data_IF_924836948814
#
_entry.id   IF_924836948814
#
_cell.length_a   1.000
_cell.length_b   1.000
_cell.length_c   1.000
_cell.angle_alpha   90.00
_cell.angle_beta   90.00
_cell.angle_gamma   90.00
#
_symmetry.space_group_name_H-M   'P 1'
#
loop_
_entity.id
_entity.type
_entity.pdbx_description
1 polymer ?
#
# COMPACT_ATOMS: atom_id res chain seq x y z
N UNK A 1 -0.88 2.15 -22.10
CA UNK A 1 -1.89 2.05 -20.95
C UNK A 1 -1.97 3.91 -20.94
N UNK A 2 -2.45 4.23 -22.07
CA UNK A 2 -3.12 5.96 -22.16
C UNK A 2 -4.56 5.44 -22.16
N UNK A 3 -5.12 6.96 -22.50
CA UNK A 3 -6.22 7.07 -22.60
C UNK A 3 -7.64 6.33 -23.05
N UNK A 4 -7.04 5.31 -24.10
CA UNK A 4 -7.55 4.37 -24.97
C UNK A 4 -7.72 3.44 -24.17
N UNK A 5 -7.11 3.30 -23.15
CA UNK A 5 -7.47 1.92 -22.42
C UNK A 5 -8.80 1.75 -21.46
N UNK A 6 -9.28 0.54 -21.89
CA UNK A 6 -10.81 0.54 -21.81
C UNK A 6 -10.56 0.29 -19.66
N UNK A 7 -9.72 -0.67 -19.51
CA UNK A 7 -9.35 -0.69 -18.56
C UNK A 7 -8.19 -0.97 -17.59
N UNK A 8 -7.62 -0.25 -17.13
CA UNK A 8 -6.43 -0.31 -16.87
C UNK A 8 -6.44 -0.91 -15.34
N UNK A 9 -7.11 -1.44 -14.93
CA UNK A 9 -6.76 -2.01 -13.74
C UNK A 9 -6.87 -3.47 -13.73
N UNK A 10 -7.71 -4.08 -14.99
CA UNK A 10 -7.60 -5.51 -15.33
C UNK A 10 -6.53 -5.85 -16.60
N UNK A 11 -5.92 -4.69 -17.45
CA UNK A 11 -4.57 -4.51 -18.10
C UNK A 11 -3.70 -5.70 -16.59
N UNK A 12 -3.44 -4.57 -15.72
CA UNK A 12 -2.65 -5.54 -14.65
C UNK A 12 -2.98 -7.01 -14.09
N UNK A 13 -4.42 -7.28 -14.47
CA UNK A 13 -4.53 -8.52 -13.92
C UNK A 13 -3.73 -9.65 -15.36
N UNK A 14 -3.87 -9.27 -16.46
CA UNK A 14 -3.61 -9.72 -17.33
C UNK A 14 -2.02 -9.89 -17.82
N UNK A 15 -1.77 -8.77 -17.31
CA UNK A 15 0.26 -8.78 -16.93
C UNK A 15 0.89 -9.81 -15.75
N UNK A 16 -0.17 -9.84 -15.22
CA UNK A 16 -0.08 -10.77 -13.80
C UNK A 16 -0.68 -12.26 -14.25
N UNK A 17 -1.31 -12.87 -15.00
CA UNK A 17 -1.68 -13.98 -15.38
C UNK A 17 -0.72 -14.64 -16.26
N UNK A 18 0.00 -13.20 -17.26
CA UNK A 18 0.97 -14.29 -18.07
C UNK A 18 2.09 -14.64 -16.74
N UNK A 19 2.54 -13.76 -16.02
CA UNK A 19 3.64 -14.15 -15.44
C UNK A 19 3.11 -15.69 -14.04
N UNK A 20 1.89 -15.95 -13.79
CA UNK A 20 1.62 -16.49 -12.89
C UNK A 20 1.68 -18.18 -13.87
N UNK A 21 0.41 -17.75 -14.61
CA UNK A 21 -0.55 -18.70 -15.32
C UNK A 21 0.13 -19.48 -16.96
N UNK A 22 1.08 -18.39 -17.22
CA UNK A 22 1.92 -18.82 -18.57
C UNK A 22 3.06 -18.67 -18.13
N UNK A 23 3.75 -18.37 -17.26
CA UNK A 23 5.26 -18.38 -16.99
C UNK A 23 5.97 -17.91 -18.11
N UNK A 24 5.41 -16.59 -18.79
CA UNK A 24 5.42 -16.02 -20.09
C UNK A 24 6.52 -14.49 -19.36
N UNK A 25 7.54 -14.45 -19.83
CA UNK A 25 8.06 -12.76 -19.57
C UNK A 25 7.10 -11.85 -20.00
N UNK A 26 6.81 -10.50 -19.58
CA UNK A 26 6.06 -9.73 -19.46
C UNK A 26 6.98 -8.00 -19.65
N UNK A 27 6.86 -7.20 -20.26
CA UNK A 27 7.98 -6.00 -20.54
C UNK A 27 6.57 -4.91 -20.50
N UNK A 28 7.73 -4.37 -19.04
CA UNK A 28 6.67 -3.19 -18.51
C UNK A 28 6.90 -1.96 -19.61
N UNK A 29 6.77 -1.39 -20.17
CA UNK A 29 7.48 -0.13 -21.07
C UNK A 29 7.39 1.36 -19.93
N UNK A 30 8.25 1.26 -19.46
CA UNK A 30 8.10 3.09 -18.14
C UNK A 30 7.98 4.01 -19.23
N UNK A 31 6.72 4.82 -19.26
CA UNK A 31 6.80 6.75 -19.85
C UNK A 31 6.25 6.08 -21.53
N UNK A 32 5.98 5.08 -21.95
CA UNK A 32 5.23 4.67 -23.47
C UNK A 32 4.32 4.51 -22.94
N UNK A 33 3.22 5.24 -23.26
CA UNK A 33 2.40 5.67 -23.70
C UNK A 33 1.23 5.57 -21.86
N UNK A 34 1.94 5.90 -20.95
CA UNK A 34 1.60 6.00 -19.99
C UNK A 34 1.67 4.74 -18.83
N UNK A 35 3.26 3.99 -19.41
CA UNK A 35 3.51 2.65 -18.82
C UNK A 35 2.43 1.30 -19.26
N UNK A 36 3.06 1.12 -20.61
CA UNK A 36 2.12 -0.06 -21.39
C UNK A 36 2.65 -1.73 -20.80
N UNK A 37 2.22 -2.65 -21.32
CA UNK A 37 2.74 -3.76 -21.63
C UNK A 37 2.99 -4.46 -22.50
N UNK A 38 3.99 -4.70 -23.19
CA UNK A 38 4.55 -6.23 -24.76
C UNK A 38 4.50 -7.23 -23.67
N UNK A 39 3.80 -8.25 -24.75
CA UNK A 39 4.30 -9.44 -24.54
C UNK A 39 4.39 -10.53 -25.66
N UNK A 40 5.30 -11.78 -26.25
CA UNK A 40 5.24 -12.62 -26.95
C UNK A 40 3.49 -12.74 -26.96
N UNK A 41 3.06 -12.67 -28.62
CA UNK A 41 1.52 -13.10 -29.11
C UNK A 41 0.93 -14.36 -28.50
N UNK A 42 0.27 -14.71 -28.03
CA UNK A 42 -0.39 -16.06 -28.36
C UNK A 42 -2.41 -15.83 -28.36
N UNK A 43 -2.54 -16.61 -29.04
CA UNK A 43 -4.12 -16.77 -28.82
C UNK A 43 -5.12 -16.65 -27.56
N UNK A 44 -4.06 -17.57 -26.84
CA UNK A 44 -4.63 -17.76 -25.34
C UNK A 44 -4.81 -16.05 -24.92
N UNK A 45 -3.48 -15.07 -24.74
CA UNK A 45 -3.68 -14.04 -24.46
C UNK A 45 -4.45 -12.96 -25.22
N UNK A 46 -4.32 -13.34 -26.28
CA UNK A 46 -5.90 -12.27 -27.60
C UNK A 46 -6.76 -12.93 -26.44
N UNK A 47 -7.72 -13.66 -26.40
CA UNK A 47 -8.86 -14.53 -25.60
C UNK A 47 -8.90 -14.08 -24.08
N UNK A 48 -7.70 -13.94 -23.23
CA UNK A 48 -8.11 -13.19 -21.76
C UNK A 48 -8.64 -11.87 -22.10
N UNK A 49 -7.50 -11.00 -23.08
CA UNK A 49 -7.75 -9.33 -22.72
C UNK A 49 -9.27 -9.43 -23.67
N UNK A 50 -9.86 -10.13 -24.37
CA UNK A 50 -11.28 -10.00 -25.17
C UNK A 50 -12.05 -10.45 -23.99
N UNK A 51 -11.85 -11.65 -23.17
CA UNK A 51 -12.84 -11.89 -21.77
C UNK A 51 -12.79 -10.82 -20.59
N UNK A 52 -11.67 -10.17 -20.15
CA UNK A 52 -11.55 -9.45 -19.35
C UNK A 52 -11.84 -7.42 -19.89
N UNK A 53 -12.15 -7.31 -21.26
CA UNK A 53 -12.63 -5.95 -21.78
C UNK A 53 -11.10 -5.10 -21.75
N UNK A 54 -9.65 -5.91 -21.91
CA UNK A 54 -8.63 -5.16 -22.03
C UNK A 54 -8.47 -5.25 -23.71
N UNK A 55 -8.35 -3.46 -23.68
CA UNK A 55 -7.40 -2.88 -25.13
C UNK A 55 -6.47 -3.60 -25.56
N UNK A 56 -6.08 -3.64 -26.55
CA UNK A 56 -4.60 -4.39 -27.08
C UNK A 56 -4.34 -4.46 -28.46
N UNK A 57 -3.07 -4.13 -29.02
CA UNK A 57 -2.94 -4.29 -30.40
C UNK A 57 -2.00 -5.61 -30.67
N UNK A 58 -1.94 -6.13 -31.55
CA UNK A 58 -1.43 -6.85 -32.04
C UNK A 58 -0.58 -6.62 -33.05
N UNK A 59 0.99 -6.41 -32.91
CA UNK A 59 1.86 -5.82 -33.56
C UNK A 59 2.65 -6.59 -34.25
N UNK A 60 3.29 -6.11 -35.08
CA UNK A 60 4.35 -6.91 -36.11
C UNK A 60 5.89 -6.87 -35.41
N UNK A 61 6.70 -7.63 -35.69
CA UNK A 61 8.02 -8.25 -35.08
C UNK A 61 8.60 -6.47 -35.07
N UNK A 62 8.54 -6.52 -36.55
CA UNK A 62 9.12 -4.75 -37.04
C UNK A 62 8.62 -3.75 -36.27
N UNK A 63 7.50 -4.14 -35.72
CA UNK A 63 6.77 -2.80 -34.84
C UNK A 63 7.12 -2.83 -33.33
N UNK A 64 7.66 -4.29 -33.12
CA UNK A 64 7.99 -4.49 -31.61
C UNK A 64 9.33 -3.59 -31.48
N UNK A 65 10.42 -3.98 -32.20
CA UNK A 65 11.72 -3.67 -32.69
C UNK A 65 11.81 -2.26 -32.34
N UNK A 66 10.88 -1.86 -33.43
CA UNK A 66 10.75 0.30 -33.54
C UNK A 66 10.48 0.45 -31.98
N UNK A 67 9.52 0.19 -31.52
CA UNK A 67 9.13 0.70 -29.76
C UNK A 67 10.32 0.17 -28.89
N UNK A 68 11.35 -0.48 -28.94
CA UNK A 68 12.28 -0.98 -28.18
C UNK A 68 13.38 -0.46 -28.30
N UNK A 69 13.42 0.02 -29.49
CA UNK A 69 14.21 1.14 -30.20
C UNK A 69 13.95 2.79 -29.73
N UNK A 70 12.95 2.84 -30.18
CA UNK A 70 12.44 4.32 -29.48
C UNK A 70 12.85 4.35 -27.89
N UNK A 71 12.49 3.30 -26.89
CA UNK A 71 12.65 3.72 -25.24
C UNK A 71 14.24 3.34 -25.39
N UNK A 72 14.81 2.54 -25.82
CA UNK A 72 16.19 2.60 -25.76
C UNK A 72 17.15 3.44 -26.17
N UNK A 73 16.45 4.73 -26.65
CA UNK A 73 17.44 5.65 -27.43
C UNK A 73 17.39 7.48 -25.96
N UNK A 74 18.73 7.19 -25.72
CA UNK A 74 19.16 7.97 -24.69
C UNK A 74 18.76 9.57 -24.52
N UNK A 75 17.95 9.72 -25.39
CA UNK A 75 17.56 11.36 -25.22
C UNK A 75 15.85 10.78 -24.73
N UNK A 76 15.41 9.99 -24.75
CA UNK A 76 13.90 10.01 -24.07
C UNK A 76 14.10 9.39 -22.47
N UNK A 77 12.78 10.25 -22.09
CA UNK A 77 12.81 9.65 -20.47
C UNK A 77 11.44 8.65 -20.29
N UNK A 78 12.35 7.13 -21.26
CA UNK A 78 11.67 5.62 -21.12
C UNK A 78 12.71 4.73 -20.57
N UNK A 79 12.46 3.95 -19.98
CA UNK A 79 12.38 2.83 -20.14
C UNK A 79 12.00 1.20 -20.10
N UNK A 80 12.43 -0.06 -20.27
CA UNK A 80 11.70 -1.22 -20.88
C UNK A 80 12.43 -2.09 -18.91
N UNK A 81 11.56 -2.80 -18.31
CA UNK A 81 11.77 -3.26 -17.20
C UNK A 81 10.93 -4.63 -17.46
N UNK A 82 11.55 -5.54 -17.55
CA UNK A 82 11.50 -7.03 -17.60
C UNK A 82 10.35 -7.54 -16.40
N UNK A 83 9.34 -8.41 -16.64
CA UNK A 83 8.92 -8.89 -15.28
C UNK A 83 9.10 -10.35 -15.56
N UNK A 84 9.53 -10.90 -14.63
CA UNK A 84 9.78 -12.71 -14.52
C UNK A 84 8.99 -13.60 -13.95
N UNK A 85 8.31 -13.38 -12.86
CA UNK A 85 7.78 -14.06 -11.89
C UNK A 85 6.51 -13.36 -11.16
N UNK A 86 5.62 -14.12 -10.81
CA UNK A 86 4.48 -13.55 -10.49
C UNK A 86 5.13 -13.67 -8.76
N UNK A 87 4.62 -12.50 -8.32
CA UNK A 87 5.01 -12.28 -6.73
C UNK A 87 4.11 -12.86 -5.65
N UNK A 88 3.88 -13.96 -4.97
CA UNK A 88 3.23 -14.13 -4.16
C UNK A 88 2.75 -13.29 -2.85
N UNK A 89 1.30 -13.05 -2.64
CA UNK A 89 0.54 -11.91 -2.50
C UNK A 89 0.23 -12.23 -0.78
N UNK A 90 0.36 -11.52 -0.11
CA UNK A 90 -0.15 -12.25 1.38
C UNK A 90 -0.83 -10.55 2.24
N UNK A 91 -2.08 -10.61 2.48
CA UNK A 91 -2.90 -9.35 2.79
C UNK A 91 -2.91 -9.94 4.80
N UNK A 92 -2.65 -8.82 5.11
CA UNK A 92 -3.18 -9.10 6.63
C UNK A 92 -3.91 -8.46 7.00
N UNK A 93 -4.93 -9.17 7.12
CA UNK A 93 -6.47 -8.95 7.60
C UNK A 93 -7.06 -10.11 8.86
N UNK A 94 -7.87 -9.64 9.60
CA UNK A 94 -8.65 -10.35 10.41
C UNK A 94 -9.50 -11.63 9.34
N UNK A 95 -9.69 -12.72 10.38
CA UNK A 95 -10.35 -13.58 9.39
C UNK A 95 -11.96 -13.44 9.43
N UNK A 96 -12.70 -12.63 10.52
CA UNK A 96 -13.41 -11.99 10.73
C UNK A 96 -14.23 -10.80 9.81
N UNK A 97 -15.44 -10.93 9.76
CA UNK A 97 -16.06 -9.89 9.17
C UNK A 97 -16.09 -8.79 9.20
N UNK A 98 -14.85 -7.86 8.45
CA UNK A 98 -14.70 -6.00 9.20
C UNK A 98 -16.20 -5.48 8.16
N UNK A 99 -16.47 -4.29 9.52
CA UNK A 99 -17.77 -3.53 9.03
C UNK A 99 -17.51 -2.38 7.93
N UNK A 100 -16.21 -2.73 7.12
CA UNK A 100 -15.50 -2.04 6.34
C UNK A 100 -15.05 -2.90 5.13
N UNK A 101 -14.32 -2.65 3.75
CA UNK A 101 -14.15 -3.03 2.76
C UNK A 101 -12.53 -3.10 2.90
N UNK A 102 -11.15 -3.43 1.92
CA UNK A 102 -10.41 -3.18 1.90
C UNK A 102 -9.99 -2.62 0.38
N UNK A 103 -9.59 -1.91 -0.49
CA UNK A 103 -9.11 -1.37 -1.41
C UNK A 103 -8.29 -2.01 -1.91
N UNK A 104 -7.07 -2.58 -1.23
CA UNK A 104 -6.08 -3.76 -2.20
C UNK A 104 -6.61 -5.04 -2.81
N UNK A 105 -7.83 -5.62 -1.44
CA UNK A 105 -8.29 -6.87 -1.78
C UNK A 105 -9.53 -6.80 -2.87
N UNK A 106 -9.93 -5.02 -2.87
CA UNK A 106 -11.28 -5.23 -3.78
C UNK A 106 -10.28 -5.23 -5.25
N UNK A 107 -9.24 -4.55 -5.53
CA UNK A 107 -8.53 -4.09 -6.88
C UNK A 107 -7.76 -5.44 -7.26
N UNK A 108 -7.08 -6.05 -6.14
CA UNK A 108 -6.63 -7.80 -6.34
C UNK A 108 -7.85 -8.55 -7.22
N UNK A 109 -9.17 -8.25 -6.29
CA UNK A 109 -10.46 -9.24 -6.92
C UNK A 109 -10.95 -8.76 -8.04
N UNK A 110 -10.85 -7.36 -8.43
CA UNK A 110 -11.45 -7.03 -9.81
C UNK A 110 -10.25 -7.28 -10.87
N UNK A 111 -8.84 -7.18 -10.61
CA UNK A 111 -8.32 -7.84 -11.55
C UNK A 111 -7.90 -9.05 -11.79
N UNK A 112 -8.73 -9.97 -10.68
CA UNK A 112 -8.35 -11.14 -10.66
C UNK A 112 -7.02 -12.11 -10.51
N UNK A 113 -6.05 -10.97 -9.23
CA UNK A 113 -5.06 -11.53 -9.12
C UNK A 113 -5.08 -11.85 -7.65
N UNK A 114 -4.20 -13.36 -7.91
CA UNK A 114 -4.84 -14.24 -6.57
C UNK A 114 -3.86 -13.29 -5.10
N UNK A 115 -4.53 -13.96 -4.30
CA UNK A 115 -3.99 -13.58 -2.77
C UNK A 115 -3.84 -14.52 -1.57
N UNK A 116 -3.10 -14.21 -0.31
CA UNK A 116 -3.75 -14.85 0.62
C UNK A 116 -3.46 -14.11 1.35
N UNK A 117 -5.06 -14.23 2.41
CA UNK A 117 -5.12 -14.01 4.11
C UNK A 117 -4.34 -14.75 4.95
N UNK A 118 -3.51 -13.69 5.66
CA UNK A 118 -2.65 -13.93 7.06
C UNK A 118 -3.37 -13.20 8.13
N UNK A 119 -3.02 -13.63 9.20
CA UNK A 119 -3.37 -12.88 10.24
C UNK A 119 -2.15 -12.99 11.54
N UNK A 120 -2.67 -12.48 12.51
CA UNK A 120 -1.27 -12.47 13.84
C UNK A 120 -0.81 -13.82 13.95
N UNK A 121 -1.72 -15.07 13.91
CA UNK A 121 -1.22 -16.30 14.09
C UNK A 121 -0.16 -16.69 12.82
N UNK A 122 -0.66 -16.25 11.95
CA UNK A 122 0.28 -17.11 10.52
C UNK A 122 2.23 -16.32 10.46
N UNK A 123 1.99 -14.79 10.95
CA UNK A 123 2.57 -13.94 11.33
C UNK A 123 3.77 -14.51 12.71
N UNK A 124 3.29 -14.80 13.63
CA UNK A 124 4.15 -15.50 14.27
C UNK A 124 4.68 -16.33 14.24
N UNK A 125 3.69 -17.60 13.45
CA UNK A 125 4.41 -18.66 13.26
C UNK A 125 5.04 -18.91 11.94
N UNK A 126 5.35 -17.42 11.62
CA UNK A 126 6.79 -17.56 10.69
C UNK A 126 6.21 -17.93 9.32
N UNK A 127 5.19 -17.25 8.71
CA UNK A 127 4.57 -17.97 7.74
C UNK A 127 4.77 -16.62 6.48
N UNK A 128 5.88 -15.51 6.84
CA UNK A 128 5.74 -14.78 6.30
C UNK A 128 7.23 -14.52 5.10
N UNK A 129 8.03 -15.34 5.62
CA UNK A 129 9.00 -15.93 4.36
C UNK A 129 8.65 -16.69 3.03
N UNK A 130 7.37 -17.32 3.31
CA UNK A 130 6.61 -18.00 1.99
C UNK A 130 6.10 -16.86 0.87
N UNK A 131 6.10 -15.59 1.02
CA UNK A 131 5.60 -14.57 -0.07
C UNK A 131 6.28 -13.63 0.11
N UNK A 132 6.08 -12.77 -1.03
CA UNK A 132 7.18 -11.99 -1.45
C UNK A 132 6.47 -10.53 -1.07
N UNK A 133 5.10 -9.77 -1.37
CA UNK A 133 4.55 -8.51 -1.47
C UNK A 133 3.52 -9.28 0.22
N UNK A 134 3.47 -8.17 1.06
CA UNK A 134 2.29 -7.83 2.25
C UNK A 134 1.84 -6.77 2.18
N UNK A 135 0.92 -6.86 2.37
CA UNK A 135 -0.60 -5.75 2.66
C UNK A 135 -0.80 -5.45 4.01
N UNK A 136 -1.04 -4.35 4.58
CA UNK A 136 -1.22 -4.26 5.80
C UNK A 136 -2.38 -2.56 5.02
N UNK A 137 -3.67 -2.70 6.02
CA UNK A 137 -4.50 -1.84 5.72
C UNK A 137 -4.66 -1.25 6.94
N UNK A 138 -6.81 -1.21 7.10
CA UNK A 138 -7.11 -0.76 8.53
C UNK A 138 -6.57 -1.34 9.80
N UNK A 139 -5.15 -2.12 10.35
CA UNK A 139 -4.65 -2.53 11.11
C UNK A 139 -4.13 -1.73 11.98
N UNK A 140 -4.64 -1.60 13.49
CA UNK A 140 -4.10 -0.60 14.57
C UNK A 140 -2.95 -1.18 15.21
N UNK A 141 -1.32 -0.88 14.69
CA UNK A 141 -0.83 -1.69 15.15
C UNK A 141 -0.06 -1.65 16.87
N UNK A 142 -1.10 -0.55 17.45
CA UNK A 142 -0.56 -0.04 18.64
C UNK A 142 -0.94 -0.55 19.88
N UNK A 143 -2.84 -1.54 19.53
CA UNK A 143 -3.28 -2.10 20.49
C UNK A 143 -4.17 -1.05 20.83
N UNK A 144 -4.46 0.47 20.38
CA UNK A 144 -5.88 0.48 20.87
C UNK A 144 -6.74 0.67 20.10
N UNK A 145 -7.22 -0.91 19.25
CA UNK A 145 -8.14 -0.90 18.29
C UNK A 145 -8.96 0.29 17.22
N UNK A 146 -7.50 0.65 16.78
CA UNK A 146 -8.06 1.71 15.75
C UNK A 146 -9.05 3.41 16.52
N UNK A 147 -8.53 3.25 17.99
CA UNK A 147 -9.54 4.03 18.76
C UNK A 147 -10.73 3.55 18.24
N UNK A 148 -11.54 3.08 17.67
CA UNK A 148 -12.93 3.32 17.86
C UNK A 148 -13.88 3.16 19.08
N UNK A 149 -12.99 2.61 20.41
CA UNK A 149 -13.60 2.69 21.65
C UNK A 149 -14.68 3.84 21.78
N UNK A 150 -14.57 5.35 21.35
CA UNK A 150 -15.30 6.25 22.01
C UNK A 150 -16.84 6.17 21.36
N UNK A 151 -16.52 5.63 20.02
CA UNK A 151 -17.82 5.61 19.21
C UNK A 151 -18.53 4.18 18.82
N UNK A 152 -17.71 2.67 19.03
CA UNK A 152 -17.73 1.83 18.56
C UNK A 152 -18.18 0.58 19.86
N UNK A 153 -17.37 1.02 21.22
CA UNK A 153 -17.17 0.19 22.20
C UNK A 153 -18.53 -0.78 22.46
N UNK A 154 -19.67 -0.43 22.29
CA UNK A 154 -20.64 -1.90 22.39
C UNK A 154 -20.98 -2.24 20.89
N UNK A 155 -20.57 -1.80 19.76
CA UNK A 155 -20.76 -2.64 18.44
C UNK A 155 -20.14 -3.79 18.84
N UNK A 156 -20.92 -4.59 17.85
CA UNK A 156 -20.81 -6.45 18.11
C UNK A 156 -19.39 -6.86 17.32
N UNK A 157 -19.14 -6.29 15.98
CA UNK A 157 -17.88 -6.18 15.41
C UNK A 157 -16.18 -5.47 16.26
N UNK A 158 -16.23 -4.54 17.17
CA UNK A 158 -15.79 -4.01 17.61
C UNK A 158 -15.43 -4.87 18.90
N UNK A 159 -16.16 -5.19 19.36
CA UNK A 159 -16.55 -6.58 21.34
C UNK A 159 -15.33 -7.59 20.21
N UNK A 160 -16.15 -8.19 19.35
CA UNK A 160 -15.23 -9.60 18.62
C UNK A 160 -14.13 -9.02 18.19
N UNK A 161 -13.59 -8.07 17.57
CA UNK A 161 -12.26 -7.53 17.69
C UNK A 161 -11.25 -7.69 18.55
N UNK A 162 -11.82 -6.88 19.64
CA UNK A 162 -11.18 -7.17 21.15
C UNK A 162 -11.06 -8.62 21.40
N UNK A 163 -11.89 -9.63 21.70
CA UNK A 163 -11.99 -10.53 22.43
C UNK A 163 -11.27 -11.30 21.63
N UNK A 164 -10.86 -11.70 20.14
CA UNK A 164 -10.19 -12.21 19.45
C UNK A 164 -8.98 -12.07 19.38
N UNK A 165 -8.10 -10.43 19.48
CA UNK A 165 -7.29 -10.13 19.75
C UNK A 165 -6.16 -10.78 20.86
N UNK A 166 -7.13 -10.42 22.20
CA UNK A 166 -7.32 -10.62 23.36
C UNK A 166 -7.07 -12.43 23.88
N UNK A 167 -7.63 -13.21 22.80
CA UNK A 167 -7.74 -14.66 23.09
C UNK A 167 -6.36 -14.95 21.81
N UNK A 168 -6.37 -14.20 21.24
CA UNK A 168 -4.89 -14.22 19.70
C UNK A 168 -3.54 -14.32 20.96
N UNK A 169 -3.49 -12.94 22.15
CA UNK A 169 -2.59 -12.45 22.78
C UNK A 169 -2.01 -14.02 23.86
N UNK A 170 -3.21 -14.27 24.35
CA UNK A 170 -3.06 -15.58 25.88
C UNK A 170 -2.79 -16.69 24.68
N UNK A 171 -3.27 -16.94 23.56
CA UNK A 171 -3.10 -18.51 22.53
C UNK A 171 -0.96 -18.28 22.44
N UNK A 172 -0.61 -17.25 22.26
CA UNK A 172 0.91 -17.27 22.01
C UNK A 172 1.83 -16.69 23.13
N UNK A 173 0.75 -16.51 24.51
CA UNK A 173 1.68 -16.06 26.03
C UNK A 173 2.13 -14.74 26.03
N UNK A 174 1.31 -13.92 25.69
CA UNK A 174 1.30 -12.39 25.94
C UNK A 174 0.24 -11.95 26.55
N UNK A 175 0.15 -10.34 27.19
CA UNK A 175 -0.19 -10.62 28.17
C UNK A 175 -1.31 -9.70 27.62
N UNK A 176 -1.60 -8.79 26.71
CA UNK A 176 -2.61 -8.34 25.78
C UNK A 176 -2.46 -7.51 24.51
N UNK A 177 -3.23 -7.55 23.53
CA UNK A 177 -2.89 -7.25 22.68
C UNK A 177 -2.21 -6.49 22.37
N UNK A 178 -1.57 -5.45 22.89
CA UNK A 178 -0.19 -4.75 22.41
C UNK A 178 0.61 -5.29 22.60
N UNK A 179 1.35 -6.08 23.82
CA UNK A 179 2.28 -6.85 23.19
C UNK A 179 2.50 -7.66 22.45
N UNK A 180 1.11 -8.42 21.68
CA UNK A 180 0.76 -9.54 20.72
C UNK A 180 1.35 -8.30 19.21
N UNK A 181 0.33 -7.39 18.72
CA UNK A 181 1.09 -6.34 17.95
C UNK A 181 2.55 -5.86 17.86
N UNK A 182 3.14 -5.99 19.24
CA UNK A 182 4.17 -5.23 18.83
C UNK A 182 5.11 -6.94 18.60
N UNK A 183 4.44 -7.71 18.88
CA UNK A 183 5.70 -8.95 18.39
C UNK A 183 5.46 -9.19 16.77
N UNK A 184 4.40 -8.74 16.58
CA UNK A 184 3.80 -9.21 15.32
C UNK A 184 4.34 -7.99 14.26
N UNK A 185 4.78 -6.74 14.88
CA UNK A 185 5.38 -5.61 13.78
C UNK A 185 6.75 -5.70 13.89
N UNK A 186 7.41 -6.84 14.84
CA UNK A 186 9.00 -6.84 14.63
C UNK A 186 9.09 -7.72 13.93
N UNK A 187 8.63 -9.26 13.71
CA UNK A 187 7.94 -9.89 12.61
C UNK A 187 7.84 -9.54 11.14
N UNK A 188 6.91 -8.43 10.84
CA UNK A 188 7.32 -7.66 9.60
C UNK A 188 8.44 -6.89 9.26
N UNK A 189 9.02 -6.13 10.18
CA UNK A 189 10.22 -5.75 9.87
C UNK A 189 11.34 -6.86 9.76
N UNK A 190 11.51 -7.69 10.17
CA UNK A 190 12.42 -9.21 10.14
C UNK A 190 11.96 -9.56 8.69
N UNK A 191 10.95 -9.72 7.99
CA UNK A 191 10.31 -9.89 6.52
C UNK A 191 10.92 -9.01 5.65
N UNK A 192 10.66 -7.52 6.08
CA UNK A 192 11.32 -6.24 5.01
C UNK A 192 12.88 -6.47 5.06
N UNK A 193 12.82 -6.24 6.01
CA UNK A 193 14.88 -6.40 6.31
C UNK A 193 15.58 -7.75 5.55
N UNK A 194 14.65 -8.53 5.63
CA UNK A 194 15.25 -10.21 4.85
C UNK A 194 15.02 -9.46 3.03
N UNK A 195 14.64 -8.70 2.76
CA UNK A 195 14.06 -8.44 1.04
C UNK A 195 12.50 -8.54 0.92
N UNK A 196 11.45 -8.44 1.97
CA UNK A 196 9.58 -8.44 1.64
C UNK A 196 9.70 -6.83 1.30
N UNK A 197 8.61 -6.99 0.09
CA UNK A 197 7.98 -5.86 0.21
C UNK A 197 6.80 -5.72 1.19
N UNK A 198 6.62 -5.01 1.89
CA UNK A 198 5.85 -3.77 2.34
C UNK A 198 4.77 -2.70 1.77
N UNK A 199 3.88 -3.01 1.49
CA UNK A 199 2.53 -1.64 0.89
C UNK A 199 2.05 -1.71 2.23
N UNK A 200 1.67 -0.58 2.87
CA UNK A 200 0.81 -0.06 3.79
C UNK A 200 -0.37 1.39 3.79
N UNK A 201 -1.66 0.97 3.88
CA UNK A 201 -2.19 1.84 3.78
C UNK A 201 -3.42 2.59 5.04
N UNK A 202 -4.05 3.79 4.62
CA UNK A 202 -5.07 3.96 6.47
C UNK A 202 -4.40 4.12 7.31
N UNK A 203 -4.65 3.39 8.33
CA UNK A 203 -4.04 3.01 10.38
C UNK A 203 -2.78 2.72 10.19
N UNK A 204 -2.61 1.76 8.91
CA UNK A 204 -1.79 0.77 8.97
C UNK A 204 -0.29 1.59 8.85
N UNK A 205 -0.09 2.74 8.57
CA UNK A 205 0.54 3.27 7.46
C UNK A 205 1.47 3.76 9.50
N UNK A 206 1.17 4.83 9.72
CA UNK A 206 0.98 5.81 11.09
C UNK A 206 1.86 4.62 12.16
N UNK A 207 0.47 3.72 12.47
CA UNK A 207 0.32 2.47 13.36
C UNK A 207 1.27 1.94 13.59
N UNK A 208 2.07 1.47 12.32
CA UNK A 208 3.42 0.58 12.97
C UNK A 208 4.77 1.10 12.73
N UNK A 209 4.81 2.59 12.13
CA UNK A 209 5.63 2.90 13.25
C UNK A 209 5.72 3.42 14.39
N UNK A 210 4.68 3.78 14.74
CA UNK A 210 4.54 4.17 16.11
C UNK A 210 4.86 3.05 17.02
N UNK A 211 4.08 1.68 16.44
CA UNK A 211 4.49 0.45 17.10
C UNK A 211 6.05 0.05 17.86
N UNK A 212 6.47 0.33 16.08
CA UNK A 212 8.35 0.02 15.89
C UNK A 212 9.13 1.43 17.18
N UNK A 213 8.25 2.09 17.16
CA UNK A 213 8.70 3.95 18.31
C UNK A 213 9.01 3.20 19.68
N UNK A 214 7.88 2.69 19.71
CA UNK A 214 7.14 2.57 21.51
C UNK A 214 8.15 1.00 21.64
N UNK A 215 8.55 0.20 20.83
CA UNK A 215 9.02 -1.14 21.36
C UNK A 215 9.30 -0.84 23.13
N UNK A 216 9.48 -0.37 23.56
CA UNK A 216 9.87 -0.37 25.20
C UNK A 216 9.01 0.60 26.01
N UNK A 217 7.94 0.88 25.56
CA UNK A 217 7.45 1.91 25.99
C UNK A 217 5.71 1.49 25.90
N UNK A 218 4.55 1.67 26.56
CA UNK A 218 3.27 1.40 26.83
C UNK A 218 2.77 2.75 26.08
N UNK A 219 2.01 2.96 25.12
CA UNK A 219 1.29 4.26 24.35
C UNK A 219 -0.22 4.00 24.63
N UNK A 220 -0.51 2.76 25.37
CA UNK A 220 -2.00 2.63 25.26
C UNK A 220 -2.90 3.29 26.24
N UNK A 221 -4.11 3.77 26.32
CA UNK A 221 -4.98 4.08 27.69
C UNK A 221 -5.20 3.12 28.57
N UNK A 222 -6.06 3.28 29.16
CA UNK A 222 -6.59 1.52 30.45
C UNK A 222 -8.13 1.10 29.77
N UNK A 223 -8.56 1.59 28.69
CA UNK A 223 -9.76 1.26 28.55
C UNK A 223 -9.30 0.30 27.40
N UNK A 224 -8.37 0.30 26.80
CA UNK A 224 -7.66 -0.54 25.22
C UNK A 224 -7.05 -1.95 26.00
N UNK A 225 -6.29 -2.10 27.30
CA UNK A 225 -5.11 -2.97 27.74
C UNK A 225 -5.38 -3.42 29.04
N UNK A 226 -6.33 -2.21 30.07
CA UNK A 226 -6.46 -2.66 31.33
C UNK A 226 -5.32 -2.05 32.06
N UNK A 227 -4.26 -1.44 31.66
CA UNK A 227 -3.19 -0.96 32.32
C UNK A 227 -3.37 0.77 31.70
N UNK A 228 -2.62 1.96 32.13
CA UNK A 228 -2.20 3.23 31.96
C UNK A 228 -1.33 3.42 31.21
N UNK A 229 -1.21 4.55 30.20
CA UNK A 229 0.09 4.76 28.75
C UNK A 229 1.11 5.20 30.38
N UNK A 230 2.25 4.79 29.69
CA UNK A 230 3.47 5.40 30.48
C UNK A 230 3.30 6.70 30.76
N UNK A 231 3.99 7.37 31.71
CA UNK A 231 3.67 8.47 32.12
C UNK A 231 5.10 9.42 30.84
N UNK A 232 5.96 9.08 30.93
CA UNK A 232 7.08 9.15 29.94
C UNK A 232 6.60 8.54 28.47
N UNK A 233 6.04 8.11 28.19
CA UNK A 233 5.80 7.47 26.81
C UNK A 233 6.68 7.99 25.38
N UNK A 234 5.58 9.51 25.90
CA UNK A 234 6.44 10.50 24.76
C UNK A 234 8.44 10.64 24.57
N UNK A 235 8.84 10.28 25.70
CA UNK A 235 10.00 10.75 25.55
C UNK A 235 10.86 9.16 25.59
N UNK A 236 10.13 8.70 25.56
CA UNK A 236 10.79 6.94 25.31
C UNK A 236 10.59 6.59 23.87
N UNK A 237 9.58 7.13 23.10
CA UNK A 237 10.07 6.82 21.83
C UNK A 237 11.28 6.81 21.10
N UNK A 238 11.31 5.69 20.20
CA UNK A 238 12.75 5.36 19.61
C UNK A 238 12.78 5.65 18.24
N UNK A 239 12.54 6.78 17.61
CA UNK A 239 12.17 7.18 15.98
C UNK A 239 13.92 6.23 15.50
N UNK A 240 14.79 6.09 15.70
CA UNK A 240 15.70 5.37 14.90
C UNK A 240 15.00 3.70 14.47
N UNK A 241 14.23 3.56 15.14
CA UNK A 241 13.03 1.90 14.67
C UNK A 241 11.77 2.17 13.62
N UNK A 242 11.99 3.35 13.70
CA UNK A 242 10.56 3.70 12.31
C UNK A 242 10.65 3.82 11.19
N UNK A 243 10.17 3.31 10.15
CA UNK A 243 10.44 2.93 8.66
C UNK A 243 10.85 4.62 8.08
N UNK A 244 9.35 5.26 8.12
CA UNK A 244 9.09 6.26 7.54
C UNK A 244 9.38 7.53 8.54
N UNK A 245 9.27 7.47 10.02
CA UNK A 245 8.53 8.78 10.79
C UNK A 245 9.46 9.31 11.44
N UNK A 246 9.73 10.21 11.75
CA UNK A 246 10.62 11.23 12.94
C UNK A 246 9.66 12.03 13.93
N UNK A 247 9.99 12.09 15.06
CA UNK A 247 9.89 13.54 16.03
C UNK A 247 8.50 13.72 15.77
N UNK A 248 7.77 12.78 15.90
CA UNK A 248 6.13 12.89 15.58
C UNK A 248 5.28 12.98 17.31
N UNK A 249 4.20 13.37 17.61
CA UNK A 249 3.82 13.25 18.98
C UNK A 249 3.00 12.47 19.13
N UNK A 250 2.75 12.15 19.79
CA UNK A 250 1.46 10.93 20.07
C UNK A 250 0.44 11.47 20.70
N UNK A 251 -0.82 11.25 20.02
CA UNK A 251 -1.98 12.05 20.44
C UNK A 251 -2.66 10.76 21.17
N UNK A 252 -3.16 11.65 22.67
CA UNK A 252 -3.39 10.84 23.73
C UNK A 252 -4.65 10.05 24.10
N UNK A 253 -5.23 11.48 23.72
CA UNK A 253 -6.69 11.55 23.58
C UNK A 253 -7.40 10.02 23.07
N UNK A 254 -8.12 9.64 24.33
CA UNK A 254 -9.10 7.70 23.70
C UNK A 254 -9.72 8.50 22.72
N UNK A 255 -10.24 9.58 22.77
CA UNK A 255 -11.50 10.22 21.88
C UNK A 255 -11.06 10.86 20.95
N UNK A 256 -9.86 11.04 20.41
CA UNK A 256 -8.97 11.80 18.92
C UNK A 256 -9.29 10.35 18.48
N UNK A 257 -9.50 10.80 17.28
CA UNK A 257 -9.12 9.85 15.86
C UNK A 257 -7.89 9.49 15.36
N UNK A 258 -6.96 10.15 15.49
CA UNK A 258 -5.68 10.37 14.86
C UNK A 258 -5.08 10.21 16.05
N UNK A 259 -3.49 9.02 15.50
CA UNK A 259 -2.62 8.31 16.73
C UNK A 259 -1.73 9.28 17.02
N UNK A 260 -1.38 9.98 16.26
CA UNK A 260 -0.19 11.31 16.50
C UNK A 260 -0.55 12.30 15.12
N UNK A 261 0.63 13.09 15.29
CA UNK A 261 0.46 14.27 14.38
C UNK A 261 1.56 14.27 13.32
N UNK A 262 1.54 12.57 12.90
CA UNK A 262 1.94 12.35 11.92
C UNK A 262 0.86 12.30 10.36
N UNK A 263 -0.54 12.39 11.13
CA UNK A 263 -1.55 12.36 10.42
C UNK A 263 -2.25 13.42 10.18
N UNK A 264 -2.40 14.22 9.22
CA UNK A 264 -2.95 15.52 8.82
C UNK A 264 -4.50 15.38 9.16
N UNK A 265 -4.74 15.74 10.48
CA UNK A 265 -6.48 16.38 10.68
C UNK A 265 -7.16 16.82 9.78
N UNK A 266 -8.16 15.92 8.64
CA UNK A 266 -8.50 16.13 8.44
C UNK A 266 -9.97 17.28 8.36
N UNK A 267 -10.17 17.91 9.60
CA UNK A 267 -10.91 19.09 10.07
C UNK A 267 -10.67 19.89 9.61
N UNK A 268 -8.98 20.11 9.49
CA UNK A 268 -8.51 21.57 9.20
C UNK A 268 -7.66 21.80 7.71
N UNK A 269 -8.13 20.22 7.11
CA UNK A 269 -8.07 20.83 5.65
C UNK A 269 -8.99 21.94 4.91
N UNK A 270 -8.31 22.44 4.21
CA UNK A 270 -9.77 23.51 3.18
C UNK A 270 -9.43 22.98 2.28
N UNK A 271 -10.25 21.74 2.08
CA UNK A 271 -10.16 20.93 0.58
C UNK A 271 -11.98 20.68 1.07
N UNK A 272 -12.22 20.61 -0.52
CA UNK A 272 -13.27 19.38 -0.64
C UNK A 272 -13.05 18.42 -1.30
N UNK A 273 -13.79 17.74 -1.77
CA UNK A 273 -13.92 15.83 -2.46
C UNK A 273 -13.61 16.51 -3.98
N UNK A 274 -14.05 17.28 -4.16
CA UNK A 274 -13.69 18.28 -5.97
C UNK A 274 -12.23 18.67 -6.20
N UNK A 275 -11.71 19.18 -4.84
CA UNK A 275 -10.92 19.90 -4.77
C UNK A 275 -9.56 19.54 -3.80
N UNK A 276 -9.70 18.32 -3.31
CA UNK A 276 -8.48 17.40 -2.61
C UNK A 276 -7.95 16.45 -3.70
N UNK A 277 -7.08 17.18 -4.37
CA UNK A 277 -5.59 16.32 -5.44
C UNK A 277 -4.13 16.37 -4.85
N UNK A 278 -3.73 15.73 -5.23
CA UNK A 278 -2.47 15.39 -5.15
C UNK A 278 -1.25 14.91 -6.45
N UNK A 279 -0.46 15.38 -6.33
CA UNK A 279 0.55 15.20 -7.43
C UNK A 279 1.73 14.22 -7.51
N UNK A 280 1.86 13.19 -8.29
CA UNK A 280 2.37 12.17 -8.56
C UNK A 280 3.86 13.00 -8.99
N UNK A 281 5.41 12.53 -8.68
CA UNK A 281 6.64 13.05 -9.25
C UNK A 281 6.98 12.32 -10.23
N UNK A 282 7.22 13.33 -11.42
CA UNK A 282 7.18 12.89 -12.21
C UNK A 282 9.18 11.96 -12.13
N UNK A 283 9.35 10.90 -12.05
CA UNK A 283 10.92 10.47 -12.31
C UNK A 283 11.14 10.43 -12.93
N UNK A 284 12.61 9.91 -13.44
CA UNK A 284 13.23 9.61 -14.72
C UNK A 284 13.11 8.17 -14.50
N UNK A 285 12.53 7.52 -15.79
CA UNK A 285 12.69 6.27 -15.67
C UNK A 285 13.60 5.45 -16.08
N UNK A 286 14.71 6.90 -16.65
CA UNK A 286 16.21 6.38 -16.88
C UNK A 286 17.27 6.19 -15.56
N UNK A 287 16.52 7.20 -15.06
CA UNK A 287 18.00 7.06 -13.59
C UNK A 287 17.08 6.74 -12.20
N UNK A 288 15.92 7.19 -12.11
CA UNK A 288 15.50 6.53 -10.88
C UNK A 288 13.99 5.65 -11.03
N UNK A 289 14.70 4.53 -11.47
CA UNK A 289 14.10 3.36 -11.87
C UNK A 289 13.00 3.37 -11.05
N UNK A 290 13.08 2.61 -9.70
CA UNK A 290 12.38 2.32 -8.62
C UNK A 290 10.62 3.25 -7.96
N UNK A 291 11.49 4.55 -8.04
CA UNK A 291 10.05 5.24 -8.31
C UNK A 291 9.52 5.50 -9.22
N UNK A 292 9.73 5.18 -10.73
CA UNK A 292 9.28 5.63 -11.83
C UNK A 292 8.45 4.32 -12.14
N UNK A 293 8.83 3.17 -11.61
CA UNK A 293 7.87 2.09 -11.66
C UNK A 293 6.41 2.23 -11.29
N UNK A 294 6.94 2.49 -9.81
CA UNK A 294 5.81 3.51 -8.44
C UNK A 294 4.83 3.92 -9.10
N UNK A 295 4.93 5.56 -9.94
CA UNK A 295 4.72 6.01 -9.94
C UNK A 295 4.12 6.03 -11.80
N UNK A 296 4.17 5.10 -12.59
CA UNK A 296 3.39 4.80 -13.65
C UNK A 296 2.19 5.22 -13.56
N UNK A 297 1.61 6.35 -14.39
CA UNK A 297 -0.07 6.16 -14.50
C UNK A 297 -0.49 6.88 -15.92
N UNK A 298 -1.84 6.96 -16.32
CA UNK A 298 -2.01 7.87 -17.25
C UNK A 298 -2.02 9.53 -16.69
N UNK A 299 -2.23 10.02 -15.62
CA UNK A 299 -2.37 11.01 -14.97
C UNK A 299 -1.07 11.38 -13.91
N UNK A 300 -0.50 12.18 -13.63
CA UNK A 300 -0.18 13.07 -12.77
C UNK A 300 -0.59 13.14 -11.38
N UNK A 301 -2.03 13.46 -11.88
CA UNK A 301 -3.08 14.41 -10.57
C UNK A 301 -3.99 13.17 -10.52
N UNK A 302 -3.77 12.82 -9.25
CA UNK A 302 -4.48 12.07 -8.33
C UNK A 302 -5.56 12.43 -7.61
N UNK A 303 -6.92 11.62 -7.39
CA UNK A 303 -7.72 12.58 -6.31
C UNK A 303 -7.59 12.23 -5.21
N UNK A 304 -7.55 12.96 -4.24
CA UNK A 304 -7.19 12.62 -3.12
C UNK A 304 -8.30 11.70 -2.45
N UNK A 305 -8.15 11.30 -1.08
CA UNK A 305 -9.32 10.46 -0.50
C UNK A 305 -8.89 9.88 1.05
N UNK A 306 -10.19 10.35 1.94
CA UNK A 306 -9.83 10.17 3.48
C UNK A 306 -9.50 8.94 3.89
N UNK A 307 -9.30 8.57 5.03
CA UNK A 307 -9.20 7.56 6.07
C UNK A 307 -8.47 7.67 7.52
N UNK A 308 -8.75 6.69 8.16
CA UNK A 308 -7.69 7.25 9.27
C UNK A 308 -6.73 7.69 9.59
N UNK A 309 -5.77 7.52 8.52
CA UNK A 309 -4.53 8.80 8.02
C UNK A 309 -4.48 8.73 6.72
N UNK A 310 -5.32 10.11 6.78
CA UNK A 310 -5.33 10.73 5.47
C UNK A 310 -4.19 11.16 4.55
N UNK A 311 -3.13 11.64 5.22
CA UNK A 311 -1.93 11.96 5.18
C UNK A 311 -0.90 12.33 5.72
N UNK A 312 0.50 12.35 5.24
CA UNK A 312 1.68 12.32 6.10
C UNK A 312 1.93 14.09 6.14
N UNK A 313 2.37 14.74 7.77
CA UNK A 313 2.96 16.01 7.64
C UNK A 313 4.59 15.36 7.24
N UNK A 314 4.54 16.61 6.05
CA UNK A 314 6.09 15.88 5.22
C UNK A 314 7.23 16.29 6.17
N UNK A 315 7.05 17.31 7.47
CA UNK A 315 8.14 17.74 8.47
C UNK A 315 8.27 17.03 9.24
N UNK A 316 7.51 15.38 9.23
CA UNK A 316 7.54 14.03 10.22
C UNK A 316 8.75 12.89 9.34
N UNK A 317 8.73 13.02 8.21
CA UNK A 317 8.89 12.24 6.80
C UNK A 317 10.23 11.96 7.20
N UNK A 318 11.02 11.23 7.35
CA UNK A 318 12.93 10.85 7.30
C UNK A 318 13.38 11.26 6.18
N UNK A 319 14.27 11.85 6.14
CA UNK A 319 15.02 12.67 4.62
C UNK A 319 15.53 11.50 4.02
N UNK A 320 15.69 10.34 4.26
CA UNK A 320 16.00 9.48 3.08
C UNK A 320 14.69 8.47 2.48
N UNK A 321 13.35 9.37 2.68
CA UNK A 321 12.72 8.71 2.55
C UNK A 321 11.77 9.61 0.94
N UNK A 322 11.54 8.93 -0.15
CA UNK A 322 11.04 9.51 -1.28
C UNK A 322 9.77 9.75 -1.23
N UNK A 323 9.05 11.05 -1.26
CA UNK A 323 7.70 11.56 -1.50
C UNK A 323 7.80 11.26 -3.06
N UNK A 324 6.81 10.28 -3.50
CA UNK A 324 6.27 9.94 -4.88
C UNK A 324 4.71 10.49 -5.40
N UNK A 325 4.24 11.18 -4.06
CA UNK A 325 2.65 11.93 -4.50
C UNK A 325 2.99 12.64 -3.19
N UNK A 326 2.60 14.29 -3.38
CA UNK A 326 1.65 14.97 -2.29
C UNK A 326 0.96 16.15 -2.86
N UNK A 327 0.46 16.89 -1.51
CA UNK A 327 -0.03 18.06 -1.91
C UNK A 327 0.78 19.10 -1.53
N UNK A 328 1.47 19.81 -2.51
CA UNK A 328 2.62 20.86 -2.12
C UNK A 328 1.85 22.25 -1.11
N UNK A 329 0.82 22.17 -1.92
CA UNK A 329 0.27 23.86 -1.38
C UNK A 329 -0.22 23.56 0.46
N UNK A 330 -0.09 22.11 0.38
CA UNK A 330 -1.01 22.15 1.98
C UNK A 330 0.18 21.51 2.57
N UNK A 331 1.39 21.23 2.32
CA UNK A 331 2.83 20.88 2.71
C UNK A 331 2.31 19.01 3.18
N UNK A 332 1.65 18.63 2.02
CA UNK A 332 1.41 17.11 2.80
C UNK A 332 2.10 15.98 1.68
N UNK A 333 2.18 14.83 2.16
CA UNK A 333 2.25 13.99 1.65
C UNK A 333 1.27 12.82 1.65
N UNK A 334 1.19 12.05 0.50
CA UNK A 334 0.30 11.30 0.12
C UNK A 334 1.06 9.84 -0.35
N UNK A 335 1.71 9.57 -0.90
CA UNK A 335 2.46 8.56 -1.53
C UNK A 335 3.80 8.40 -1.22
N UNK A 336 4.37 7.89 -0.24
CA UNK A 336 5.96 7.94 -0.12
C UNK A 336 6.45 6.36 -0.15
N UNK A 337 8.04 6.23 -0.39
CA UNK A 337 8.65 4.68 -0.49
C UNK A 337 10.25 5.30 0.19
N UNK A 338 10.33 3.57 0.86
CA UNK A 338 11.92 3.88 0.99
C UNK A 338 12.64 2.29 1.07
N UNK A 339 13.63 2.25 1.70
CA UNK A 339 14.41 1.04 1.67
C UNK A 339 14.90 0.49 3.26
N UNK A 340 14.25 -0.28 3.30
CA UNK A 340 14.50 -1.65 4.70
C UNK A 340 15.76 -2.73 4.65
N UNK A 341 16.74 -2.79 4.81
CA UNK A 341 17.90 -3.61 5.03
C UNK A 341 18.15 -4.12 3.41
N UNK A 342 17.32 -5.66 2.87
CA UNK A 342 17.22 -6.13 1.59
C UNK A 342 15.77 -5.56 0.86
N UNK A 343 14.74 -5.25 1.30
CA UNK A 343 13.31 -5.13 1.05
C UNK A 343 13.51 -3.59 0.87
N UNK A 344 11.82 -3.40 0.94
CA UNK A 344 11.65 -1.90 0.30
C UNK A 344 10.42 -2.02 1.24
N UNK A 345 9.54 -0.64 1.46
CA UNK A 345 8.11 -0.45 1.77
C UNK A 345 7.47 0.94 1.39
N UNK A 346 6.08 0.89 1.13
CA UNK A 346 5.45 1.73 0.05
C UNK A 346 4.42 2.41 1.23
N UNK A 347 4.20 3.51 1.25
CA UNK A 347 3.13 4.05 2.30
C UNK A 347 2.25 4.86 1.65
N UNK A 348 0.63 4.44 1.45
CA UNK A 348 -0.20 5.49 0.60
C UNK A 348 -0.83 5.65 1.84
N UNK A 349 -1.30 7.16 2.08
CA UNK A 349 -2.42 7.50 2.84
C UNK A 349 -3.84 7.98 2.21
N UNK A 350 -4.47 7.57 3.09
CA UNK A 350 -6.07 7.15 2.66
C UNK A 350 -6.73 5.82 2.60
N UNK A 351 -7.77 5.44 2.73
CA UNK A 351 -8.45 4.51 2.34
C UNK A 351 -8.85 3.71 0.92
N UNK A 352 -10.18 4.37 0.51
CA UNK A 352 -10.29 3.82 -0.74
C UNK A 352 -9.98 5.06 -2.16
N UNK A 353 -9.25 5.06 -2.69
CA UNK A 353 -9.11 5.99 -3.81
C UNK A 353 -10.36 6.32 -4.86
N UNK A 354 -11.34 5.88 -4.77
CA UNK A 354 -12.52 6.01 -5.55
C UNK A 354 -13.76 6.44 -3.87
N UNK A 355 -14.07 6.12 -3.27
CA UNK A 355 -14.56 6.18 -1.47
C UNK A 355 -13.86 7.88 -1.03
N UNK A 356 -14.07 9.01 -1.33
CA UNK A 356 -13.66 9.98 -0.50
C UNK A 356 -14.14 10.10 0.98
N UNK A 357 -14.82 9.45 1.66
CA UNK A 357 -15.27 9.44 2.71
C UNK A 357 -15.78 7.97 3.68
N UNK A 358 -14.86 7.62 3.10
CA UNK A 358 -15.53 5.82 3.72
C UNK A 358 -16.19 6.03 4.80
N UNK A 359 -17.26 5.41 5.82
CA UNK A 359 -18.23 5.27 6.64
C UNK A 359 -18.30 3.69 6.78
N UNK A 360 -18.01 3.61 8.31
CA UNK A 360 -18.33 1.87 8.80
C UNK A 360 -19.67 1.82 8.75
N UNK A 361 -19.49 0.32 7.89
CA UNK A 361 -20.70 0.00 7.09
C UNK A 361 -21.87 0.15 6.11
N UNK A 362 -20.72 0.98 5.24
CA UNK A 362 -21.04 1.74 4.00
C UNK A 362 -20.90 -0.01 2.86
N UNK A 363 -21.83 0.46 1.83
CA UNK A 363 -21.11 -0.65 0.92
C UNK A 363 -19.82 -0.51 0.37
N UNK A 364 -19.34 -1.35 -0.30
CA UNK A 364 -18.10 -1.00 -0.94
C UNK A 364 -18.06 -0.47 -2.64
N UNK A 365 -16.91 -0.06 -2.93
CA UNK A 365 -17.04 0.37 -3.99
C UNK A 365 -16.84 -0.58 -5.20
N UNK A 366 -17.93 0.37 -6.41
CA UNK A 366 -18.11 -0.38 -7.32
C UNK A 366 -16.99 -0.04 -7.93
N UNK A 367 -15.70 -1.39 -8.44
CA UNK A 367 -14.69 -1.07 -9.42
C UNK A 367 -14.85 -1.34 -11.01
N UNK A 368 -16.48 -1.48 -11.05
CA UNK A 368 -16.98 -1.66 -12.78
C UNK A 368 -16.95 -0.12 -13.34
N UNK A 369 -17.32 0.99 -11.83
CA UNK A 369 -17.38 2.16 -11.97
C UNK A 369 -16.08 3.21 -12.92
N UNK A 370 -15.12 2.21 -12.21
CA UNK A 370 -13.91 2.90 -12.16
C UNK A 370 -12.69 2.33 -12.51
N UNK A 371 -13.07 1.35 -13.96
CA UNK A 371 -12.08 0.71 -14.50
C UNK A 371 -10.83 1.42 -15.11
N UNK A 372 -10.66 2.56 -14.84
CA UNK A 372 -9.43 3.26 -15.12
C UNK A 372 -8.67 4.60 -13.90
N UNK A 373 -9.24 4.10 -12.86
CA UNK A 373 -8.91 4.60 -11.23
C UNK A 373 -7.38 4.57 -11.40
N UNK A 374 -6.94 5.99 -11.12
CA UNK A 374 -5.54 6.16 -11.33
C UNK A 374 -5.48 6.02 -9.85
N UNK A 375 -6.03 6.07 -8.72
CA UNK A 375 -5.14 5.72 -7.51
C UNK A 375 -5.34 4.30 -6.95
N UNK A 376 -6.34 3.67 -7.38
CA UNK A 376 -6.13 1.96 -7.38
C UNK A 376 -5.06 1.90 -8.07
N UNK A 377 -4.47 2.09 -9.55
CA UNK A 377 -3.52 1.91 -10.24
C UNK A 377 -1.96 1.89 -9.48
N UNK A 378 -1.96 3.06 -9.03
CA UNK A 378 -1.06 2.98 -7.86
C UNK A 378 -1.02 2.10 -7.08
N UNK A 379 -1.55 1.74 -6.69
CA UNK A 379 -1.50 0.17 -5.60
C UNK A 379 -1.22 -1.29 -6.89
N UNK A 380 -1.91 -0.97 -7.59
CA UNK A 380 -1.52 -2.31 -8.59
C UNK A 380 0.47 -2.36 -9.18
N UNK A 381 1.21 -0.75 -9.16
CA UNK A 381 2.23 -0.27 -9.55
C UNK A 381 3.19 -1.41 -8.37
N UNK A 382 2.62 -1.24 -7.48
CA UNK A 382 2.94 -2.05 -5.92
C UNK A 382 3.02 -3.71 -6.29
N UNK A 383 1.85 -4.23 -6.73
CA UNK A 383 1.97 -5.46 -7.17
C UNK A 383 2.74 -6.48 -7.84
N UNK A 384 2.80 -5.25 -9.23
CA UNK A 384 4.17 -6.03 -10.38
C UNK A 384 5.31 -5.50 -9.85
N UNK A 385 5.44 -4.42 -9.09
CA UNK A 385 7.09 -4.12 -8.70
C UNK A 385 8.27 -5.36 -7.99
N UNK A 386 7.58 -6.09 -7.32
CA UNK A 386 8.74 -7.56 -7.26
C UNK A 386 8.99 -7.83 -8.18
N UNK A 387 8.18 -8.18 -9.15
CA UNK A 387 8.53 -8.92 -10.52
C UNK A 387 9.58 -8.40 -11.24
N UNK A 388 9.85 -7.43 -11.17
CA UNK A 388 10.97 -6.34 -11.84
C UNK A 388 12.17 -7.17 -11.94
N UNK A 389 12.65 -7.32 -12.98
CA UNK A 389 14.30 -6.74 -13.15
C UNK A 389 14.63 -6.13 -12.97
N UNK A 390 15.98 -6.37 -11.79
CA UNK A 390 16.96 -5.42 -12.11
C UNK A 390 17.76 -4.26 -13.21
N UNK A 391 17.18 -3.68 -13.68
CA UNK A 391 18.22 -3.61 -14.60
C UNK A 391 19.30 -2.86 -14.65
N UNK A 392 20.38 -2.61 -15.41
CA UNK A 392 21.27 -1.31 -15.81
C UNK A 392 20.55 0.03 -15.81
N UNK A 393 20.94 0.75 -15.03
CA UNK A 393 20.59 2.42 -15.73
C UNK A 393 21.34 2.52 -17.26
N UNK A 394 20.73 3.43 -17.54
CA UNK A 394 20.77 3.74 -19.04
C UNK A 394 21.46 4.87 -19.65
N UNK A 395 22.60 4.79 -19.85
CA UNK A 395 23.93 5.11 -20.35
C UNK A 395 23.90 5.99 -21.47
#
# INVERSE_FOLDING_TARGET
>A
MGEDQKNHLKAYGVAFWLLDKQQSEVLWLLNYQGGSFMSAYSSKLETECKTRGVSYSVISETAANQIESEIANPSVNMNMVKLLNAPKIAVYSPKTKQPWDDAVTMVLSYAEIPYTVIFDDEVLNGKLPQFDWLHLHHEDFTGQYGKFWASFSTAPWYVDQVNETESMARKHGFKSGRELKRAVVLKIREFCMGGGFLFAMCSATDTYDIALAAQNTDVCERMFDGDGISPSAQQDLEYQHCFAFKNFTLERSPYAYEFSDIDVDPTRRNVSEETDLFTLFDYSAKWDLIPAILCQNHTRTVRGFMGQTTAFHKDLIKSDILVMGENALLNEARYIHGEIGKGTFTFYGGHDPEDYQHHVGEPPTDLNLHPNSPGFRLILNNILFPSAQKSKQKT
#
